data_IF_525736138465
#
_entry.id   IF_525736138465
#
_cell.length_a   1.000
_cell.length_b   1.000
_cell.length_c   1.000
_cell.angle_alpha   90.00
_cell.angle_beta   90.00
_cell.angle_gamma   90.00
#
_symmetry.space_group_name_H-M   'P 1'
#
loop_
_entity.id
_entity.type
_entity.pdbx_description
1 polymer ?
#
# COMPACT_ATOMS: atom_id res chain seq x y z
N UNK A 1 -19.74 1.30 39.98
CA UNK A 1 -18.94 0.41 38.98
C UNK A 1 -19.12 0.10 37.52
N UNK A 2 -20.44 -0.07 37.58
CA UNK A 2 -20.77 0.11 35.83
C UNK A 2 -21.09 1.58 35.03
N UNK A 3 -20.68 2.60 35.43
CA UNK A 3 -20.28 3.73 35.15
C UNK A 3 -19.05 3.32 34.65
N UNK A 4 -17.91 3.14 35.04
CA UNK A 4 -16.70 2.97 35.31
C UNK A 4 -16.29 1.75 34.13
N UNK A 5 -17.06 1.20 33.95
CA UNK A 5 -17.17 -0.37 33.11
C UNK A 5 -17.11 0.29 31.96
N UNK A 6 -18.56 1.37 31.75
CA UNK A 6 -19.25 1.96 30.51
C UNK A 6 -18.16 2.39 29.71
N UNK A 7 -17.65 3.62 30.45
CA UNK A 7 -16.30 4.36 30.38
C UNK A 7 -15.50 3.53 29.57
N UNK A 8 -14.81 2.75 29.94
CA UNK A 8 -13.59 1.83 29.44
C UNK A 8 -13.92 1.16 28.56
N UNK A 9 -15.13 0.69 28.61
CA UNK A 9 -15.40 0.12 27.18
C UNK A 9 -15.58 0.83 26.24
N UNK A 10 -16.09 2.58 26.16
CA UNK A 10 -16.00 3.12 25.11
C UNK A 10 -14.96 3.67 24.88
N UNK A 11 -14.04 3.96 25.36
CA UNK A 11 -12.21 4.46 25.41
C UNK A 11 -12.15 3.18 24.74
N UNK A 12 -11.91 1.96 24.98
CA UNK A 12 -11.17 1.02 24.03
C UNK A 12 -12.23 0.69 22.97
N UNK A 13 -13.30 0.77 22.77
CA UNK A 13 -13.47 0.82 21.21
C UNK A 13 -12.80 2.24 20.32
N UNK A 14 -13.02 3.13 20.88
CA UNK A 14 -12.57 4.68 20.01
C UNK A 14 -10.98 4.41 19.86
N UNK A 15 -10.03 3.67 21.18
CA UNK A 15 -9.00 3.44 20.80
C UNK A 15 -8.13 2.49 19.97
N UNK A 16 -9.52 1.58 19.70
CA UNK A 16 -9.33 -0.05 18.61
C UNK A 16 -9.83 0.61 16.99
N UNK A 17 -10.76 1.63 17.37
CA UNK A 17 -10.96 2.57 15.95
C UNK A 17 -10.26 3.06 15.35
N UNK A 18 -9.30 4.33 16.35
CA UNK A 18 -8.48 4.89 15.80
C UNK A 18 -6.68 4.34 15.24
N UNK A 19 -6.99 2.76 15.72
CA UNK A 19 -5.68 1.79 15.86
C UNK A 19 -5.80 1.14 14.48
N UNK A 20 -7.10 0.40 14.21
CA UNK A 20 -7.54 -0.69 13.50
C UNK A 20 -8.37 -0.34 12.26
N UNK A 21 -8.37 -0.37 10.99
CA UNK A 21 -9.67 -0.43 10.05
C UNK A 21 -9.41 -1.57 9.22
N UNK A 22 -10.84 -2.18 9.06
CA UNK A 22 -10.86 -2.90 7.67
C UNK A 22 -11.30 -2.41 6.60
N UNK A 23 -10.32 -2.81 5.26
CA UNK A 23 -10.24 -2.67 4.51
C UNK A 23 -10.84 -3.47 3.81
N UNK A 24 -11.49 -3.62 2.69
CA UNK A 24 -12.22 -4.86 1.30
C UNK A 24 -11.42 -4.37 0.44
N UNK A 25 -10.92 -5.63 -0.35
CA UNK A 25 -9.79 -5.68 -1.40
C UNK A 25 -10.80 -5.74 -2.37
N UNK A 26 -10.79 -4.74 -3.35
CA UNK A 26 -11.46 -4.44 -4.59
C UNK A 26 -11.57 -5.22 -6.31
N UNK A 27 -9.74 -4.90 -5.77
CA UNK A 27 -9.18 -4.98 -7.05
C UNK A 27 -8.24 -5.97 -6.94
N UNK A 28 -7.67 -6.92 -8.42
CA UNK A 28 -6.74 -7.88 -8.54
C UNK A 28 -5.26 -7.27 -8.20
N UNK A 29 -5.10 -5.86 -8.58
CA UNK A 29 -3.69 -5.66 -8.60
C UNK A 29 -3.07 -6.14 -7.50
N UNK A 30 -3.10 -6.45 -6.71
CA UNK A 30 -2.09 -7.54 -5.49
C UNK A 30 -2.16 -8.77 -5.39
N UNK A 31 -2.82 -9.58 -6.84
CA UNK A 31 -3.06 -10.62 -7.01
C UNK A 31 -1.56 -11.22 -7.01
N UNK A 32 -0.99 -12.63 -6.86
CA UNK A 32 -1.88 -13.51 -5.68
C UNK A 32 -1.67 -13.02 -4.43
N UNK A 33 -0.99 -11.94 -3.62
CA UNK A 33 -1.07 -11.87 -2.28
C UNK A 33 -2.49 -11.51 -1.15
N UNK A 34 -3.01 -10.92 -2.19
CA UNK A 34 -4.51 -10.65 -1.82
C UNK A 34 -5.49 -10.46 -2.59
N UNK A 35 -6.25 -11.21 -2.24
CA UNK A 35 -7.45 -11.79 -3.26
C UNK A 35 -8.20 -10.76 -3.24
N UNK A 36 -9.57 -10.48 -4.27
CA UNK A 36 -10.52 -9.71 -4.42
C UNK A 36 -11.54 -10.51 -3.23
N UNK A 37 -12.27 -9.36 -2.68
CA UNK A 37 -13.09 -9.72 -1.66
C UNK A 37 -12.26 -9.89 0.11
N UNK A 38 -10.78 -10.08 0.24
CA UNK A 38 -10.38 -10.55 1.23
C UNK A 38 -10.42 -8.88 2.15
N UNK A 39 -10.78 -9.08 3.23
CA UNK A 39 -10.44 -8.15 3.96
C UNK A 39 -8.72 -8.47 5.16
N UNK A 40 -8.85 -7.09 4.99
CA UNK A 40 -7.68 -6.53 5.76
C UNK A 40 -7.83 -5.67 7.00
N UNK A 41 -6.80 -6.13 7.73
CA UNK A 41 -6.39 -5.39 8.95
C UNK A 41 -5.20 -3.85 8.54
N UNK A 42 -6.13 -2.79 8.96
CA UNK A 42 -5.29 -1.47 8.22
C UNK A 42 -4.06 -1.04 9.68
N UNK A 43 -3.04 -1.36 9.83
CA UNK A 43 -2.36 -0.30 11.37
C UNK A 43 -2.35 1.22 10.69
N UNK A 44 -3.24 2.13 11.14
CA UNK A 44 -3.08 3.35 11.48
C UNK A 44 -2.27 4.21 11.77
N UNK A 45 -1.31 3.13 13.11
CA UNK A 45 -0.97 3.90 14.47
C UNK A 45 0.56 3.85 13.90
N UNK A 46 0.55 2.67 12.87
CA UNK A 46 2.34 1.94 12.76
C UNK A 46 3.01 3.64 12.09
N UNK A 47 2.63 4.51 11.37
CA UNK A 47 3.67 5.54 10.75
C UNK A 47 2.90 6.84 11.51
N UNK A 48 2.45 6.86 12.05
CA UNK A 48 1.62 7.90 13.29
C UNK A 48 0.49 8.23 13.38
N UNK A 49 -0.17 9.23 14.15
CA UNK A 49 -1.43 9.98 14.11
C UNK A 49 -1.77 10.73 13.51
N UNK A 50 -3.04 10.48 12.43
CA UNK A 50 -3.35 11.40 12.04
C UNK A 50 -4.74 12.24 12.47
N UNK A 51 -4.51 13.71 13.10
CA UNK A 51 -5.49 13.99 13.82
C UNK A 51 -6.72 14.88 12.88
N UNK A 52 -8.05 14.30 13.00
CA UNK A 52 -8.91 15.11 12.14
C UNK A 52 -8.87 16.73 12.29
N UNK A 53 -8.87 17.42 11.27
CA UNK A 53 -8.77 18.95 11.27
C UNK A 53 -7.69 19.70 10.93
N UNK A 54 -6.16 18.80 11.01
CA UNK A 54 -4.85 19.58 11.24
C UNK A 54 -4.20 19.42 10.03
N UNK A 55 -4.85 18.83 9.09
CA UNK A 55 -3.85 18.47 7.90
C UNK A 55 -2.28 17.93 7.56
N UNK A 56 -2.37 17.09 8.50
CA UNK A 56 -1.11 16.04 8.82
C UNK A 56 -0.93 15.14 9.68
N UNK A 57 0.04 14.04 9.57
CA UNK A 57 0.73 13.84 10.89
C UNK A 57 1.07 14.63 11.63
N UNK A 58 0.66 14.14 13.28
CA UNK A 58 1.38 14.80 13.87
C UNK A 58 2.17 14.20 15.21
N UNK A 59 2.35 12.96 14.73
CA UNK A 59 3.34 12.24 15.57
C UNK A 59 4.01 11.28 14.50
N UNK A 60 5.28 10.77 13.55
CA UNK A 60 5.89 9.92 13.19
C UNK A 60 6.48 9.32 14.25
N UNK A 61 6.04 7.71 13.87
CA UNK A 61 7.05 6.61 14.59
C UNK A 61 7.55 5.66 13.96
N UNK A 62 7.42 5.65 12.90
CA UNK A 62 7.89 4.66 11.62
C UNK A 62 7.92 4.97 10.27
N UNK A 63 8.64 5.25 9.27
CA UNK A 63 8.49 5.44 7.88
C UNK A 63 8.44 4.18 7.26
N UNK A 64 7.67 4.38 5.97
CA UNK A 64 7.38 3.02 5.36
C UNK A 64 8.60 2.57 4.79
N UNK A 65 8.87 1.10 4.87
CA UNK A 65 9.91 0.28 4.19
C UNK A 65 9.52 -0.29 2.88
N UNK A 66 10.65 -0.56 2.31
CA UNK A 66 10.24 -1.54 1.25
C UNK A 66 9.90 -2.59 1.47
N UNK A 67 8.83 -3.65 1.25
CA UNK A 67 8.11 -4.32 0.84
C UNK A 67 6.79 -4.08 1.96
N UNK A 68 7.10 -3.03 2.33
CA UNK A 68 5.64 -3.11 3.30
C UNK A 68 4.33 -2.96 2.08
N UNK A 69 2.99 -3.16 2.31
CA UNK A 69 1.79 -3.32 1.71
C UNK A 69 1.62 -1.83 2.55
N UNK A 70 1.42 -1.18 2.07
CA UNK A 70 0.55 0.43 1.82
C UNK A 70 -1.28 0.80 1.93
N UNK A 71 -1.85 1.00 2.51
CA UNK A 71 -2.91 1.86 2.07
C UNK A 71 -2.51 3.30 2.16
N UNK A 72 -3.18 3.52 1.35
CA UNK A 72 -3.05 4.81 1.06
C UNK A 72 -4.06 5.62 0.28
N UNK A 73 -4.47 7.43 0.44
CA UNK A 73 -4.97 8.02 -0.42
C UNK A 73 -4.74 8.02 -1.93
N UNK A 74 -5.30 7.74 -2.99
CA UNK A 74 -4.64 8.10 -4.56
C UNK A 74 -4.54 9.73 -4.71
N UNK A 75 -3.28 10.32 -5.17
CA UNK A 75 -2.94 11.33 -5.47
C UNK A 75 -3.80 12.03 -6.56
N UNK A 76 -4.49 11.57 -7.58
CA UNK A 76 -5.04 12.08 -8.24
C UNK A 76 -6.87 12.07 -8.14
N UNK A 77 -7.21 11.02 -7.16
CA UNK A 77 -8.79 11.09 -6.70
C UNK A 77 -9.18 10.56 -5.39
N UNK A 78 -9.31 11.66 -4.64
CA UNK A 78 -8.90 11.75 -3.38
C UNK A 78 -10.00 10.72 -2.47
N UNK A 79 -11.21 10.62 -2.96
CA UNK A 79 -12.47 9.31 -2.32
C UNK A 79 -11.99 8.19 -2.33
N UNK A 80 -10.10 7.90 -3.18
CA UNK A 80 -10.19 6.41 -3.18
C UNK A 80 -9.21 6.23 -2.40
N UNK A 81 -9.04 4.92 -1.76
CA UNK A 81 -8.11 4.60 -0.84
C UNK A 81 -7.79 3.55 -2.12
N UNK A 82 -6.52 3.15 -2.12
CA UNK A 82 -5.75 1.87 -3.12
C UNK A 82 -4.86 1.19 -1.93
N UNK A 83 -4.35 0.50 -2.95
CA UNK A 83 -3.65 -1.01 -1.47
C UNK A 83 -2.09 -1.12 -2.51
N UNK A 84 -1.11 -0.58 -2.00
CA UNK A 84 0.58 -1.31 -3.20
C UNK A 84 1.21 -1.58 -2.40
N UNK A 85 2.34 -2.24 -2.80
CA UNK A 85 3.65 -2.43 -2.46
C UNK A 85 4.57 -1.47 -2.35
N UNK A 86 5.40 -1.30 -1.18
CA UNK A 86 6.40 -0.06 -0.77
C UNK A 86 7.41 -0.69 -1.73
N UNK A 87 7.87 -0.19 -3.11
CA UNK A 87 9.01 -0.84 -4.05
C UNK A 87 10.34 -0.10 -3.87
N UNK A 88 10.12 1.34 -3.75
CA UNK A 88 11.64 2.12 -3.48
C UNK A 88 10.84 3.61 -2.48
N UNK A 89 11.65 3.60 -1.73
CA UNK A 89 11.68 4.88 -0.84
C UNK A 89 12.46 5.95 -1.25
N UNK A 90 12.08 7.74 -0.36
CA UNK A 90 12.73 8.85 -0.69
C UNK A 90 14.62 8.45 -0.68
N UNK A 91 15.07 8.95 -1.51
CA UNK A 91 16.50 9.04 -2.31
C UNK A 91 16.78 7.80 -2.95
N UNK A 92 15.73 6.79 -3.08
CA UNK A 92 16.42 5.67 -4.30
C UNK A 92 16.13 6.30 -5.59
N UNK A 93 17.24 5.30 -6.31
CA UNK A 93 16.27 5.76 -7.61
C UNK A 93 16.30 4.16 -8.33
N UNK A 94 15.07 4.14 -8.74
CA UNK A 94 14.00 2.95 -9.07
C UNK A 94 14.62 2.91 -10.64
N UNK A 95 14.27 1.64 -11.35
CA UNK A 95 14.64 1.62 -12.65
C UNK A 95 13.53 -0.07 -12.93
N UNK A 96 13.03 0.06 -14.24
CA UNK A 96 12.69 -1.06 -14.68
C UNK A 96 12.98 -1.23 -15.91
N UNK A 97 13.80 -2.70 -16.29
CA UNK A 97 13.87 -2.98 -17.74
C UNK A 97 13.90 -4.21 -17.81
N UNK A 98 13.01 -4.74 -18.76
CA UNK A 98 12.24 -5.66 -19.29
C UNK A 98 11.95 -6.78 -18.17
N UNK A 99 10.98 -5.87 -17.16
CA UNK A 99 9.98 -6.38 -15.82
C UNK A 99 11.08 -6.65 -14.58
N UNK A 100 12.06 -6.24 -14.99
CA UNK A 100 13.03 -6.75 -13.59
C UNK A 100 13.12 -5.26 -12.87
N UNK A 101 13.17 -5.23 -11.61
CA UNK A 101 13.13 -4.28 -10.93
C UNK A 101 15.04 -4.08 -10.50
N UNK A 102 15.07 -3.04 -10.36
CA UNK A 102 16.71 -2.12 -9.90
C UNK A 102 16.58 -1.15 -9.45
N UNK A 103 17.02 -1.03 -7.99
CA UNK A 103 17.42 0.11 -7.17
C UNK A 103 18.53 0.45 -6.64
N UNK A 104 19.20 1.83 -7.23
CA UNK A 104 20.29 2.37 -7.16
C UNK A 104 21.07 1.65 -7.97
N UNK A 105 21.10 1.19 -9.13
CA UNK A 105 21.99 0.51 -10.41
C UNK A 105 21.78 -0.75 -10.00
N UNK A 106 21.47 -1.26 -8.63
CA UNK A 106 21.78 -2.98 -8.54
C UNK A 106 20.36 -3.61 -8.76
N UNK A 107 20.32 -4.90 -9.49
CA UNK A 107 18.87 -5.58 -9.35
C UNK A 107 18.19 -6.16 -8.11
N UNK A 108 17.24 -5.89 -7.74
CA UNK A 108 16.38 -5.75 -6.70
C UNK A 108 15.96 -7.07 -6.40
N UNK A 109 16.12 -8.10 -5.13
CA UNK A 109 14.93 -9.18 -5.28
C UNK A 109 13.38 -8.50 -4.97
N UNK A 110 12.50 -8.87 -5.47
CA UNK A 110 11.67 -8.97 -5.87
C UNK A 110 10.24 -10.11 -5.94
N UNK A 111 10.01 -10.80 -4.80
CA UNK A 111 9.60 -12.01 -4.35
C UNK A 111 8.33 -12.01 -4.39
N UNK A 112 7.56 -10.87 -4.73
CA UNK A 112 6.09 -10.74 -4.18
C UNK A 112 5.47 -10.76 -5.94
N UNK A 113 6.37 -10.04 -7.00
CA UNK A 113 6.23 -9.50 -8.56
C UNK A 113 5.94 -10.87 -8.95
N UNK A 114 4.57 -10.99 -9.83
CA UNK A 114 4.14 -12.00 -10.66
C UNK A 114 4.31 -11.10 -12.16
N UNK A 115 4.13 -11.61 -13.02
CA UNK A 115 4.61 -11.03 -14.48
C UNK A 115 3.61 -12.48 -15.32
N UNK A 116 2.82 -11.64 -16.28
CA UNK A 116 2.60 -12.13 -17.76
C UNK A 116 3.81 -12.54 -18.72
N UNK A 117 3.62 -13.49 -19.51
CA UNK A 117 4.47 -13.45 -20.83
C UNK A 117 5.26 -12.32 -21.04
N UNK A 118 4.37 -11.90 -21.97
CA UNK A 118 4.37 -10.54 -22.79
C UNK A 118 5.24 -9.32 -22.21
N UNK A 119 6.76 -8.51 -22.82
CA UNK A 119 7.01 -8.13 -22.35
C UNK A 119 6.41 -6.84 -23.74
N UNK A 120 6.00 -5.51 -22.72
CA UNK A 120 5.37 -4.07 -23.81
C UNK A 120 7.21 -3.33 -24.05
N UNK A 121 7.44 -2.88 -25.32
CA UNK A 121 8.71 -1.84 -25.43
C UNK A 121 8.17 -0.49 -24.64
N UNK A 122 8.89 0.38 -24.45
CA UNK A 122 9.03 1.33 -23.59
C UNK A 122 8.31 2.29 -24.32
N UNK A 123 8.26 2.49 -25.80
CA UNK A 123 7.85 3.33 -26.66
C UNK A 123 6.26 3.37 -26.73
N UNK A 124 5.58 2.15 -26.09
CA UNK A 124 4.30 2.12 -25.65
C UNK A 124 3.45 2.12 -24.30
N UNK A 125 4.71 1.69 -24.00
CA UNK A 125 3.75 1.63 -22.11
C UNK A 125 5.30 1.84 -20.82
N UNK A 126 4.89 2.26 -19.73
CA UNK A 126 5.66 2.18 -19.15
C UNK A 126 5.99 0.78 -18.13
N UNK A 127 4.69 0.31 -18.54
CA UNK A 127 4.44 -1.57 -17.52
C UNK A 127 5.86 -1.98 -17.32
N UNK A 128 6.34 -2.12 -18.35
CA UNK A 128 7.54 -3.17 -18.31
C UNK A 128 8.97 -2.67 -18.57
N UNK A 129 8.89 -1.36 -18.54
CA UNK A 129 10.42 -0.59 -19.15
C UNK A 129 9.85 1.09 -18.43
N UNK A 130 10.76 1.16 -17.36
CA UNK A 130 10.41 2.62 -16.49
C UNK A 130 11.54 3.20 -15.82
N UNK A 131 11.60 4.21 -15.92
CA UNK A 131 13.03 4.90 -15.70
C UNK A 131 14.64 5.12 -16.00
N UNK A 132 15.23 5.07 -15.62
CA UNK A 132 15.86 5.14 -13.75
C UNK A 132 15.12 6.83 -13.83
N UNK A 133 14.33 6.86 -12.24
CA UNK A 133 13.43 7.35 -11.79
C UNK A 133 13.93 7.76 -10.20
N UNK A 134 14.64 9.57 -9.70
CA UNK A 134 14.68 9.48 -8.15
C UNK A 134 13.61 9.55 -7.78
N UNK A 135 13.04 8.43 -6.35
CA UNK A 135 11.87 9.17 -5.60
C UNK A 135 12.39 10.18 -4.62
N UNK A 136 11.13 11.06 -4.72
CA UNK A 136 11.77 12.34 -3.43
C UNK A 136 11.65 11.98 -2.01
N UNK A 137 12.25 12.54 -1.46
CA UNK A 137 12.35 12.95 0.27
C UNK A 137 11.13 13.22 0.46
N UNK A 138 10.20 11.75 1.50
CA UNK A 138 9.23 12.12 1.86
C UNK A 138 8.17 11.00 1.28
N UNK A 139 8.66 10.68 -0.13
CA UNK A 139 7.51 10.31 -0.78
C UNK A 139 7.79 8.88 -0.85
N UNK A 140 7.09 7.37 -1.57
CA UNK A 140 7.37 6.39 -1.83
C UNK A 140 6.76 5.95 -3.34
N UNK A 141 7.64 4.87 -3.55
CA UNK A 141 7.06 4.30 -5.07
C UNK A 141 6.75 3.00 -4.82
N UNK A 142 5.18 2.79 -5.77
CA UNK A 142 4.42 1.93 -4.84
C UNK A 142 4.02 1.12 -6.16
N UNK A 143 3.88 -0.10 -6.21
CA UNK A 143 3.23 -1.08 -7.30
C UNK A 143 2.45 -2.61 -6.70
N UNK A 144 1.55 -2.65 -7.52
CA UNK A 144 1.03 -3.74 -7.10
C UNK A 144 1.77 -4.77 -7.46
N UNK A 145 1.84 -6.40 -6.88
CA UNK A 145 2.49 -7.09 -7.12
C UNK A 145 1.99 -7.54 -8.38
N UNK A 146 0.47 -7.99 -8.89
CA UNK A 146 0.38 -8.42 -10.09
C UNK A 146 0.49 -7.02 -11.05
N UNK A 147 1.83 -7.46 -11.51
CA UNK A 147 3.14 -6.09 -12.00
C UNK A 147 2.21 -5.29 -13.70
N UNK A 148 1.48 -6.55 -14.09
CA UNK A 148 0.85 -6.43 -15.26
C UNK A 148 -0.04 -5.82 -15.50
N UNK A 149 -1.27 -6.19 -14.33
CA UNK A 149 -2.77 -6.01 -14.06
C UNK A 149 -2.82 -4.78 -13.25
N UNK A 150 -1.53 -3.96 -12.95
CA UNK A 150 -1.35 -3.12 -11.91
C UNK A 150 -1.09 -1.42 -12.37
N UNK A 151 -2.48 -0.39 -12.40
CA UNK A 151 -2.01 0.68 -12.23
C UNK A 151 -1.71 1.29 -10.97
N UNK A 152 -0.61 1.78 -11.34
CA UNK A 152 0.61 1.99 -10.03
C UNK A 152 1.91 3.33 -10.13
N UNK A 153 2.42 3.63 -9.75
CA UNK A 153 3.42 4.90 -9.86
C UNK A 153 4.07 4.89 -11.10
N UNK A 154 4.42 3.69 -12.05
CA UNK A 154 4.85 3.80 -12.86
C UNK A 154 4.06 4.67 -14.04
N UNK A 155 2.46 5.01 -13.65
CA UNK A 155 2.03 5.29 -14.28
C UNK A 155 1.62 7.18 -13.98
N UNK A 156 1.39 7.04 -13.16
CA UNK A 156 0.89 8.28 -12.25
C UNK A 156 1.73 8.73 -11.33
N UNK A 157 3.12 8.45 -10.65
CA UNK A 157 3.73 9.03 -9.92
C UNK A 157 3.83 8.62 -8.63
N UNK A 158 5.05 9.16 -7.51
CA UNK A 158 4.95 8.60 -6.17
C UNK A 158 3.59 9.21 -5.08
N UNK A 159 4.13 8.29 -4.02
CA UNK A 159 2.66 8.90 -3.11
C UNK A 159 3.86 9.38 -1.87
N UNK A 160 2.74 10.56 -1.81
CA UNK A 160 3.88 11.13 -0.36
C UNK A 160 3.39 10.40 1.06
N UNK A 161 4.63 10.45 1.91
CA UNK A 161 4.44 9.39 2.86
C UNK A 161 3.07 9.59 3.96
N UNK A 162 2.91 11.21 3.76
CA UNK A 162 1.41 11.96 4.53
C UNK A 162 0.52 11.79 3.93
N UNK A 163 0.06 10.90 2.71
CA UNK A 163 -1.10 10.25 2.24
C UNK A 163 -1.07 8.82 2.61
N UNK A 164 -0.13 8.26 3.22
CA UNK A 164 -0.24 6.45 3.75
C UNK A 164 -1.03 6.43 5.04
N UNK A 165 -2.45 5.87 4.67
CA UNK A 165 -3.10 5.47 5.65
C UNK A 165 -2.75 4.67 7.02
N UNK A 166 -1.84 3.76 6.41
CA UNK A 166 -1.38 2.76 7.22
C UNK A 166 -0.39 1.36 6.49
N UNK A 167 -0.38 0.70 7.23
CA UNK A 167 0.58 -0.51 6.91
C UNK A 167 -0.57 -1.78 7.48
N UNK A 168 -0.78 -2.33 5.54
CA UNK A 168 -1.60 -3.44 5.88
C UNK A 168 -1.28 -5.25 6.53
N UNK A 169 -1.91 -5.47 7.54
CA UNK A 169 -1.55 -6.73 8.07
C UNK A 169 -2.80 -7.57 7.54
N UNK A 170 -2.04 -8.84 6.82
CA UNK A 170 -3.12 -9.90 6.00
C UNK A 170 -2.81 -10.49 7.12
N UNK A 171 -4.31 -10.02 7.33
CA UNK A 171 -5.06 -11.43 8.14
C UNK A 171 -6.19 -12.71 7.46
N UNK A 172 -5.44 -13.76 7.00
CA UNK A 172 -6.35 -14.53 6.13
C UNK A 172 -7.96 -14.81 7.09
N UNK A 173 -8.03 -13.91 6.64
CA UNK A 173 -10.32 -14.36 6.75
C UNK A 173 -10.26 -14.65 5.55
N UNK A 174 -10.23 -15.55 4.72
CA UNK A 174 -11.14 -15.79 3.55
C UNK A 174 -12.07 -16.60 4.07
N UNK A 175 -13.60 -15.71 4.09
CA UNK A 175 -14.84 -16.29 4.21
C UNK A 175 -15.27 -17.37 2.55
N UNK A 176 -14.94 -18.51 2.66
CA UNK A 176 -14.96 -19.24 1.72
C UNK A 176 -16.66 -19.00 1.38
N UNK A 177 -17.93 -18.56 0.71
CA UNK A 177 -18.93 -18.37 0.39
C UNK A 177 -19.42 -19.67 -0.41
N UNK A 178 -18.42 -20.58 -0.83
CA UNK A 178 -18.42 -21.47 -1.40
C UNK A 178 -18.47 -22.89 -0.44
N UNK A 179 -18.44 -23.04 1.00
CA UNK A 179 -18.37 -24.05 1.93
C UNK A 179 -19.47 -24.69 2.36
N UNK A 180 -20.49 -24.01 1.57
CA UNK A 180 -21.80 -24.02 1.81
C UNK A 180 -23.16 -24.46 0.87
N UNK A 181 -22.53 -25.27 -0.29
CA UNK A 181 -23.75 -25.68 -1.43
C UNK A 181 -23.09 -26.81 -1.42
#
# INVERSE_FOLDING_TARGET
>A
YAEALRVAVLLALFIRSLVVQAVKIRSGSMLPTLEIGDHLLVNKFLYGIRVPFVGGRVLDFKDPERNDVVVFIYPRDRPKDFIKRVVAVGGDTLEVRNKRLFINGEKAEDPFAVYGPDIIPRRRSTRDNFGPFSVPEGEVFVMGDNRDASHDSRFWGTVPVTEILGKAFVLYWSWDAHAFS
#
